data_IF_739222637391
#
_entry.id   IF_739222637391
#
_cell.length_a   1.000
_cell.length_b   1.000
_cell.length_c   1.000
_cell.angle_alpha   90.00
_cell.angle_beta   90.00
_cell.angle_gamma   90.00
#
_symmetry.space_group_name_H-M   'P 1'
#
loop_
_entity.id
_entity.type
_entity.pdbx_description
1 polymer ?
#
# COMPACT_ATOMS: atom_id res chain seq x y z
N UNK A 1 8.01 4.36 -3.63
CA UNK A 1 8.29 5.28 -3.57
C UNK A 1 7.43 5.96 -4.91
N UNK A 2 7.00 6.87 -4.47
CA UNK A 2 5.73 7.76 -5.39
C UNK A 2 6.55 8.79 -6.43
N UNK A 3 6.34 8.90 -7.85
CA UNK A 3 7.17 9.77 -8.26
C UNK A 3 6.02 10.16 -9.09
N UNK A 4 6.62 11.05 -10.38
CA UNK A 4 5.87 11.55 -11.29
C UNK A 4 6.81 11.20 -12.94
N UNK A 5 6.29 11.31 -14.02
CA UNK A 5 6.98 10.76 -15.16
C UNK A 5 7.02 12.05 -15.70
N UNK A 6 7.44 11.92 -17.37
CA UNK A 6 7.30 12.70 -17.89
C UNK A 6 6.12 13.36 -18.45
N UNK A 7 5.48 12.43 -18.40
CA UNK A 7 3.82 12.58 -18.98
C UNK A 7 2.83 13.07 -17.58
N UNK A 8 3.23 13.38 -16.48
CA UNK A 8 2.78 14.17 -15.44
C UNK A 8 1.43 13.41 -14.90
N UNK A 9 2.07 12.08 -14.99
CA UNK A 9 1.19 10.38 -14.54
C UNK A 9 2.20 10.09 -13.01
N UNK A 10 1.40 10.33 -11.87
CA UNK A 10 2.31 9.40 -10.75
C UNK A 10 2.31 7.61 -11.23
N UNK A 11 3.70 7.83 -10.66
CA UNK A 11 3.95 6.02 -10.85
C UNK A 11 4.58 5.76 -9.38
N UNK A 12 4.51 4.66 -8.91
CA UNK A 12 4.53 3.97 -7.47
C UNK A 12 5.85 3.02 -8.33
N UNK A 13 6.80 3.34 -7.86
CA UNK A 13 8.17 2.09 -7.40
C UNK A 13 8.19 1.30 -6.08
N UNK A 14 7.97 -0.15 -6.79
CA UNK A 14 8.19 -1.05 -5.57
C UNK A 14 8.32 -2.19 -5.77
N UNK A 15 9.84 -2.87 -5.54
CA UNK A 15 9.80 -4.82 -5.80
C UNK A 15 10.31 -4.53 -7.12
N UNK A 16 11.16 -3.28 -7.68
CA UNK A 16 11.96 -3.29 -8.87
C UNK A 16 10.84 -3.11 -10.04
N UNK A 17 9.79 -2.70 -9.82
CA UNK A 17 8.60 -2.40 -10.92
C UNK A 17 7.57 -1.45 -10.81
N UNK A 18 7.55 -0.83 -11.69
CA UNK A 18 6.91 0.68 -11.88
C UNK A 18 5.34 0.69 -11.99
N UNK A 19 4.62 1.22 -11.30
CA UNK A 19 3.03 1.15 -11.91
C UNK A 19 2.56 2.18 -11.94
N UNK A 20 2.36 2.24 -13.13
CA UNK A 20 0.95 4.03 -13.28
C UNK A 20 0.31 4.01 -12.75
N UNK A 21 -0.69 4.37 -12.24
CA UNK A 21 -1.41 4.98 -11.74
C UNK A 21 -2.60 5.62 -12.27
N UNK A 22 -1.95 5.88 -14.26
CA UNK A 22 -3.52 6.60 -14.98
C UNK A 22 -3.51 4.69 -16.01
N UNK A 23 -2.63 4.04 -15.99
CA UNK A 23 -2.18 2.97 -16.79
C UNK A 23 -3.37 1.58 -16.08
N UNK A 24 -4.73 1.43 -16.60
CA UNK A 24 -5.52 0.34 -16.04
C UNK A 24 -5.18 -1.00 -15.55
N UNK A 25 -4.15 -1.57 -16.22
CA UNK A 25 -3.30 -2.70 -15.82
C UNK A 25 -2.78 -2.38 -14.93
N UNK A 26 -1.49 -1.12 -14.84
CA UNK A 26 -0.66 -1.68 -14.32
C UNK A 26 -1.61 -0.99 -12.63
N UNK A 27 -2.23 0.08 -12.83
CA UNK A 27 -2.96 0.23 -11.56
C UNK A 27 -3.99 -1.14 -10.86
N UNK A 28 -4.35 -1.95 -11.76
CA UNK A 28 -5.04 -3.60 -11.11
C UNK A 28 -3.72 -3.95 -10.15
N UNK A 29 -2.97 -4.16 -11.33
CA UNK A 29 -1.71 -5.10 -10.79
C UNK A 29 -1.04 -4.54 -9.64
N UNK A 30 -0.95 -3.01 -9.05
CA UNK A 30 -0.56 -2.55 -8.43
C UNK A 30 -2.08 -2.98 -6.93
N UNK A 31 -3.20 -2.57 -7.23
CA UNK A 31 -3.91 -2.83 -6.15
C UNK A 31 -3.86 -4.43 -5.55
N UNK A 32 -3.72 -5.45 -6.46
CA UNK A 32 -3.22 -6.74 -6.26
C UNK A 32 -2.26 -6.78 -5.27
N UNK A 33 -1.52 -6.59 -5.92
CA UNK A 33 0.08 -6.43 -4.96
C UNK A 33 0.03 -6.25 -3.48
N UNK A 34 -1.19 -4.52 -3.19
CA UNK A 34 -1.13 -4.04 -2.16
C UNK A 34 -2.26 -4.54 -0.96
N UNK A 35 -3.23 -5.30 -1.82
CA UNK A 35 -4.25 -5.96 -0.91
C UNK A 35 -3.51 -7.44 -0.54
N UNK A 36 -2.84 -7.99 -1.10
CA UNK A 36 -1.87 -9.22 -0.70
C UNK A 36 -1.70 -9.79 0.85
N UNK A 37 -2.14 -9.95 1.67
CA UNK A 37 -1.97 -10.21 3.18
C UNK A 37 -0.59 -10.50 3.38
N UNK A 38 0.13 -11.34 2.36
CA UNK A 38 1.54 -11.81 2.84
C UNK A 38 2.62 -11.13 2.16
N UNK A 39 2.26 -9.95 1.09
CA UNK A 39 3.29 -8.73 0.86
C UNK A 39 3.12 -7.62 1.40
N UNK A 40 5.05 -7.88 2.11
CA UNK A 40 6.08 -6.89 2.88
C UNK A 40 5.66 -5.64 2.39
N UNK A 41 4.45 -4.74 2.58
CA UNK A 41 4.36 -3.78 1.75
C UNK A 41 4.04 -2.17 2.71
N UNK A 42 5.16 -1.54 3.24
CA UNK A 42 5.51 -0.61 4.24
C UNK A 42 4.76 0.80 3.59
N UNK A 43 4.30 1.92 4.69
CA UNK A 43 3.92 3.51 4.72
C UNK A 43 5.69 3.76 4.05
N UNK A 44 6.82 3.25 4.40
CA UNK A 44 7.82 3.70 3.59
C UNK A 44 8.33 3.32 2.41
N UNK A 45 7.46 2.76 1.91
CA UNK A 45 7.14 2.08 0.39
C UNK A 45 7.02 3.42 -0.17
N UNK A 46 6.14 4.18 0.31
CA UNK A 46 5.27 5.64 0.14
C UNK A 46 5.72 7.20 -0.07
N UNK A 47 7.03 7.35 0.02
CA UNK A 47 7.97 8.44 0.61
C UNK A 47 7.61 8.58 -1.56
N UNK A 48 7.74 10.15 -1.05
CA UNK A 48 7.41 11.13 -2.61
C UNK A 48 8.97 11.30 -2.70
N UNK A 49 9.71 10.98 -4.16
CA UNK A 49 10.46 11.32 -4.83
C UNK A 49 10.88 12.91 -4.71
N UNK A 50 11.89 13.22 -3.51
CA UNK A 50 12.66 14.70 -3.70
C UNK A 50 12.54 15.31 -5.00
N UNK A 51 12.89 14.85 -6.14
CA UNK A 51 13.05 15.30 -7.13
C UNK A 51 11.47 16.55 -7.80
N UNK A 52 10.23 15.50 -7.01
CA UNK A 52 9.48 16.31 -7.63
C UNK A 52 9.03 17.79 -7.07
N UNK A 53 9.75 19.53 -7.52
CA UNK A 53 9.55 20.25 -7.30
C UNK A 53 8.42 21.33 -7.21
N UNK A 54 7.53 20.97 -8.58
CA UNK A 54 6.85 21.29 -8.90
C UNK A 54 5.77 21.29 -7.44
N UNK A 55 5.24 22.65 -6.94
CA UNK A 55 4.23 22.32 -5.82
C UNK A 55 2.58 21.70 -6.19
N UNK A 56 2.28 21.64 -7.52
CA UNK A 56 1.00 20.97 -7.83
C UNK A 56 1.26 19.89 -7.76
N UNK A 57 2.31 19.16 -8.42
CA UNK A 57 2.19 17.63 -8.60
C UNK A 57 3.04 17.21 -7.46
N UNK A 58 3.53 17.32 -6.56
CA UNK A 58 3.73 17.22 -4.84
C UNK A 58 2.52 16.91 -4.20
N UNK A 59 1.71 18.00 -4.42
CA UNK A 59 0.57 17.71 -3.55
C UNK A 59 -0.36 16.08 -4.45
N UNK A 60 -0.28 16.26 -5.40
CA UNK A 60 -1.24 15.15 -6.06
C UNK A 60 -0.68 14.01 -5.42
N UNK A 61 1.09 14.26 -5.41
CA UNK A 61 2.15 12.60 -4.53
C UNK A 61 1.43 12.49 -3.23
N UNK A 62 1.42 13.67 -2.51
CA UNK A 62 0.71 13.69 -0.97
C UNK A 62 -0.69 13.07 -1.03
N UNK A 63 -1.84 13.33 -1.98
CA UNK A 63 -2.82 12.63 -1.89
C UNK A 63 -2.68 11.41 -1.95
N UNK A 64 -1.88 11.25 -2.86
CA UNK A 64 -1.70 9.32 -3.27
C UNK A 64 -1.02 8.62 -1.64
N UNK A 65 -0.37 9.14 -1.02
CA UNK A 65 0.73 8.87 0.16
C UNK A 65 -0.60 8.71 1.16
N UNK A 66 -1.18 10.01 1.16
CA UNK A 66 -2.14 9.78 2.53
C UNK A 66 -3.19 8.54 1.92
N UNK A 67 -3.60 8.84 1.01
CA UNK A 67 -4.63 7.67 0.17
C UNK A 67 -4.24 6.01 0.91
N UNK A 68 -3.18 5.54 0.40
CA UNK A 68 -2.55 4.37 0.74
C UNK A 68 -1.92 4.37 1.85
N UNK A 69 -1.62 5.06 2.54
CA UNK A 69 -1.24 5.00 3.70
C UNK A 69 -2.53 5.13 5.25
N UNK A 70 -3.69 5.76 4.62
CA UNK A 70 -4.57 5.28 5.48
C UNK A 70 -5.18 3.43 5.38
N UNK A 71 -5.47 3.23 3.79
CA UNK A 71 -5.52 2.44 3.06
C UNK A 71 -4.65 0.69 4.14
N UNK A 72 -3.08 1.12 3.82
CA UNK A 72 -2.24 0.36 5.06
C UNK A 72 -2.68 -0.03 6.39
N UNK A 73 -3.03 1.33 7.08
CA UNK A 73 -3.00 0.79 8.34
C UNK A 73 -4.64 0.27 8.55
N UNK A 74 -5.45 0.24 8.13
CA UNK A 74 -6.70 -0.29 7.89
C UNK A 74 -6.62 -2.25 7.90
N UNK A 75 -6.03 -1.92 6.70
CA UNK A 75 -5.27 -3.32 6.44
C UNK A 75 -4.43 -4.13 7.62
N UNK A 76 -3.77 -3.29 7.70
CA UNK A 76 -3.19 -3.46 9.13
C UNK A 76 -4.01 -4.34 10.10
N UNK A 77 -4.44 -3.45 10.76
CA UNK A 77 -6.11 -3.52 11.91
C UNK A 77 -7.05 -4.61 11.37
N UNK A 78 -7.00 -5.00 10.25
CA UNK A 78 -7.56 -6.39 9.73
C UNK A 78 -6.90 -7.41 10.21
N UNK A 79 -5.66 -7.59 9.37
CA UNK A 79 -4.65 -8.51 9.95
C UNK A 79 -4.51 -8.81 10.98
N UNK A 80 -4.06 -7.71 12.46
CA UNK A 80 -4.41 -7.76 13.36
C UNK A 80 -5.64 -8.71 14.12
N UNK A 81 -6.50 -7.89 13.94
CA UNK A 81 -8.03 -8.80 14.41
C UNK A 81 -7.63 -10.31 14.37
N UNK A 82 -7.72 -10.41 12.92
CA UNK A 82 -7.80 -11.83 12.39
C UNK A 82 -7.12 -12.80 13.32
N UNK A 83 -5.68 -12.61 13.35
CA UNK A 83 -4.94 -13.42 14.53
C UNK A 83 -5.07 -13.28 15.40
N UNK A 84 -5.95 -12.30 16.32
CA UNK A 84 -6.01 -12.18 17.52
C UNK A 84 -7.32 -13.16 17.41
N UNK A 85 -8.27 -13.27 16.72
CA UNK A 85 -9.46 -13.81 16.93
C UNK A 85 -8.82 -15.37 16.41
N UNK A 86 -8.26 -15.59 15.62
CA UNK A 86 -7.53 -17.03 15.64
C UNK A 86 -6.89 -17.44 16.60
N UNK A 87 -5.92 -16.78 17.23
CA UNK A 87 -5.41 -17.59 18.25
C UNK A 87 -6.58 -17.93 19.69
N UNK A 88 -7.81 -16.86 19.79
CA UNK A 88 -8.95 -17.42 20.65
C UNK A 88 -9.69 -18.61 20.65
N UNK A 89 -9.73 -18.79 19.14
CA UNK A 89 -10.48 -19.72 19.09
C UNK A 89 -9.58 -21.24 19.19
N UNK A 90 -8.48 -20.87 19.07
CA UNK A 90 -6.97 -22.16 19.12
C UNK A 90 -6.96 -22.69 20.77
N UNK A 91 -7.06 -21.59 20.94
CA UNK A 91 -6.53 -21.59 22.79
C UNK A 91 -8.09 -22.37 23.59
N UNK A 92 -9.16 -22.06 22.96
CA UNK A 92 -10.70 -22.70 23.56
C UNK A 92 -10.47 -23.82 23.14
N UNK A 93 -10.22 -24.73 21.72
CA UNK A 93 -10.54 -25.50 21.51
C UNK A 93 -9.49 -26.77 21.96
N UNK A 94 -7.98 -25.89 22.24
CA UNK A 94 -6.89 -26.69 23.20
C UNK A 94 -7.55 -27.30 24.01
N UNK A 95 -7.70 -26.20 25.34
CA UNK A 95 -8.31 -26.59 26.73
C UNK A 95 -9.87 -27.64 26.82
N UNK A 96 -10.11 -28.14 25.67
CA UNK A 96 -11.86 -28.87 25.45
C UNK A 96 -11.23 -30.17 25.07
N UNK A 97 -10.15 -30.50 24.85
CA UNK A 97 -9.23 -31.83 24.59
C UNK A 97 -8.58 -32.46 25.95
#
# INVERSE_FOLDING_TARGET
MIRINEDEKVIISYDSKDYCLKDKEQYKQFVIKLTDPITDFHKDNLEIDESVQDPRLKSICEKYKQFFSAYLDDKNNIIQKAKSEFSKFKEENEQTK
#
